data_IF_846252573225
#
_entry.id   IF_846252573225
#
_cell.length_a   1.000
_cell.length_b   1.000
_cell.length_c   1.000
_cell.angle_alpha   90.00
_cell.angle_beta   90.00
_cell.angle_gamma   90.00
#
_symmetry.space_group_name_H-M   'P 1'
#
loop_
_entity.id
_entity.type
_entity.pdbx_description
1 polymer ?
#
# COMPACT_ATOMS: atom_id res chain seq x y z
N UNK A 1 -10.87 -36.88 0.17
CA UNK A 1 -11.17 -35.48 -0.58
C UNK A 1 -10.46 -34.54 0.07
N UNK A 2 -9.65 -33.68 -1.06
CA UNK A 2 -8.67 -32.76 -0.61
C UNK A 2 -9.27 -31.56 0.17
N UNK A 3 -9.41 -30.95 1.41
CA UNK A 3 -9.62 -29.48 1.80
C UNK A 3 -9.60 -28.85 0.24
N UNK A 4 -10.46 -27.99 0.68
CA UNK A 4 -10.42 -26.43 0.27
C UNK A 4 -9.32 -25.72 0.33
N UNK A 5 -8.50 -25.03 -0.59
CA UNK A 5 -7.35 -23.92 0.11
C UNK A 5 -8.01 -22.62 -0.61
N UNK A 6 -8.24 -21.42 0.63
CA UNK A 6 -8.54 -20.40 0.59
C UNK A 6 -7.19 -19.04 0.80
N UNK A 7 -7.33 -18.07 -0.03
CA UNK A 7 -6.44 -16.98 0.17
C UNK A 7 -7.48 -15.98 0.64
N UNK A 8 -7.33 -15.43 2.17
CA UNK A 8 -8.25 -13.85 2.01
C UNK A 8 -7.26 -12.92 2.19
N UNK A 9 -7.34 -12.53 1.53
CA UNK A 9 -6.14 -10.88 1.44
C UNK A 9 -7.00 -9.48 1.05
N UNK A 10 -7.38 -8.99 2.13
CA UNK A 10 -8.32 -7.96 2.04
C UNK A 10 -7.76 -6.38 2.62
N UNK A 11 -8.37 -5.40 2.47
CA UNK A 11 -8.28 -4.20 2.92
C UNK A 11 -9.45 -4.06 4.48
N UNK A 12 -9.16 -2.84 4.92
CA UNK A 12 -10.61 -2.92 5.94
C UNK A 12 -11.36 -2.58 5.15
N UNK A 13 -12.13 -3.52 6.19
CA UNK A 13 -13.44 -3.31 5.86
C UNK A 13 -14.90 -2.31 6.98
N UNK A 14 -15.19 -1.69 6.46
CA UNK A 14 -16.07 -0.59 8.11
C UNK A 14 -15.05 -0.31 8.59
N UNK A 15 -15.11 -0.74 9.80
CA UNK A 15 -14.40 -0.06 11.06
C UNK A 15 -13.61 -1.23 11.58
N UNK A 16 -13.49 -2.51 10.58
CA UNK A 16 -12.32 -3.51 10.58
C UNK A 16 -11.21 -3.28 10.60
N UNK A 17 -10.15 -3.19 10.63
CA UNK A 17 -8.60 -3.16 10.75
C UNK A 17 -8.29 -4.50 9.23
N UNK A 18 -7.22 -4.57 8.48
CA UNK A 18 -7.65 -5.27 7.22
C UNK A 18 -7.39 -7.28 8.17
N UNK A 19 -6.46 -6.94 9.51
CA UNK A 19 -6.30 -7.91 10.25
C UNK A 19 -7.21 -8.54 10.99
N UNK A 20 -8.50 -7.51 11.76
CA UNK A 20 -9.53 -8.05 12.40
C UNK A 20 -10.89 -8.56 11.01
N UNK A 21 -10.73 -8.07 10.10
CA UNK A 21 -11.78 -8.62 9.06
C UNK A 21 -10.94 -9.58 8.48
N UNK A 22 -9.92 -9.98 8.23
CA UNK A 22 -9.26 -10.79 7.23
C UNK A 22 -9.47 -12.69 8.38
N UNK A 23 -9.63 -12.08 10.08
CA UNK A 23 -9.08 -13.00 10.95
C UNK A 23 -10.74 -13.62 11.11
N UNK A 24 -12.09 -12.49 11.30
CA UNK A 24 -13.25 -12.83 10.81
C UNK A 24 -13.85 -13.59 10.15
N UNK A 25 -13.16 -13.40 8.65
CA UNK A 25 -13.40 -14.16 7.17
C UNK A 25 -12.79 -15.69 7.35
N UNK A 26 -11.28 -15.63 7.65
CA UNK A 26 -10.77 -17.12 8.11
C UNK A 26 -11.48 -17.78 8.88
N UNK A 27 -12.05 -16.75 9.95
CA UNK A 27 -12.71 -18.39 11.06
C UNK A 27 -14.01 -18.72 10.22
N UNK A 28 -14.96 -17.63 9.83
CA UNK A 28 -16.23 -18.44 8.53
C UNK A 28 -15.85 -19.26 7.66
N UNK A 29 -14.51 -19.69 7.52
CA UNK A 29 -14.41 -20.04 6.07
C UNK A 29 -13.40 -22.01 7.01
N UNK A 30 -12.90 -21.53 7.90
CA UNK A 30 -12.18 -22.29 8.95
C UNK A 30 -12.75 -23.77 8.74
N UNK A 31 -14.36 -24.36 8.10
CA UNK A 31 -14.90 -25.35 8.62
C UNK A 31 -14.88 -26.13 7.10
N UNK A 32 -14.33 -25.33 5.82
CA UNK A 32 -14.47 -25.65 4.85
C UNK A 32 -13.44 -25.74 4.23
N UNK A 33 -12.52 -25.01 4.59
CA UNK A 33 -11.27 -24.88 3.61
C UNK A 33 -9.90 -24.63 4.69
N UNK A 34 -8.81 -25.26 4.33
CA UNK A 34 -7.74 -24.56 4.88
C UNK A 34 -7.45 -22.88 4.04
N UNK A 35 -7.36 -22.15 5.17
CA UNK A 35 -7.33 -21.05 5.19
C UNK A 35 -6.04 -20.21 5.85
N UNK A 36 -5.36 -18.95 4.87
CA UNK A 36 -4.64 -18.42 4.63
C UNK A 36 -4.87 -17.11 4.66
N UNK A 37 -4.56 -15.66 5.64
CA UNK A 37 -4.91 -14.90 6.42
C UNK A 37 -3.78 -13.80 5.57
N UNK A 38 -3.97 -13.09 5.18
CA UNK A 38 -3.00 -11.43 4.94
C UNK A 38 -3.86 -10.38 4.92
N UNK A 39 -3.50 -9.78 5.87
CA UNK A 39 -3.78 -8.27 5.80
C UNK A 39 -3.19 -7.38 4.91
N UNK A 40 -4.04 -6.67 3.91
CA UNK A 40 -3.49 -5.72 3.17
C UNK A 40 -3.59 -4.38 3.85
N UNK A 41 -2.87 -2.98 3.47
CA UNK A 41 -3.17 -1.79 3.47
C UNK A 41 -2.31 -0.88 2.58
N UNK A 42 -2.45 0.26 2.39
CA UNK A 42 -1.91 1.09 1.52
C UNK A 42 -1.17 1.57 1.67
N UNK A 43 -0.74 2.05 3.12
CA UNK A 43 -0.29 3.03 4.01
C UNK A 43 -0.10 3.45 5.47
N UNK A 44 0.65 3.83 6.15
CA UNK A 44 0.36 4.62 7.66
C UNK A 44 0.19 3.69 8.61
N UNK A 45 -0.50 4.14 9.54
CA UNK A 45 -0.89 3.13 10.59
C UNK A 45 -1.29 1.59 10.27
N UNK A 46 -2.62 1.82 9.13
CA UNK A 46 -3.21 0.74 8.91
C UNK A 46 -1.94 -0.46 8.18
N UNK A 47 -1.38 0.68 7.45
CA UNK A 47 -0.03 -0.73 6.87
C UNK A 47 1.55 -1.24 8.23
N UNK A 48 1.50 -0.58 8.84
CA UNK A 48 2.26 -0.67 10.35
C UNK A 48 1.60 -1.88 11.05
N UNK A 49 0.14 -1.63 11.03
CA UNK A 49 -0.68 -3.13 11.47
C UNK A 49 -0.53 -4.20 10.80
N UNK A 50 -0.71 -4.06 9.53
CA UNK A 50 -0.46 -5.51 8.59
C UNK A 50 0.95 -6.03 8.53
N UNK A 51 2.11 -5.09 8.47
CA UNK A 51 2.83 -5.69 8.39
C UNK A 51 3.30 -6.54 10.06
N UNK A 52 2.89 -5.66 11.44
CA UNK A 52 3.05 -6.62 12.02
C UNK A 52 2.40 -7.35 12.35
N UNK A 53 1.26 -7.79 11.84
CA UNK A 53 0.63 -8.62 11.66
C UNK A 53 1.42 -10.18 10.88
N UNK A 54 2.08 -9.83 9.73
CA UNK A 54 2.40 -11.20 9.22
C UNK A 54 4.18 -11.20 9.60
N UNK A 55 4.03 -10.07 10.03
CA UNK A 55 5.79 -10.49 10.51
C UNK A 55 6.20 -10.95 12.40
N UNK A 56 4.02 -10.87 12.77
CA UNK A 56 4.45 -11.04 14.30
C UNK A 56 5.31 -10.50 15.38
N UNK A 57 5.22 -9.23 14.84
CA UNK A 57 5.79 -8.29 15.22
C UNK A 57 5.24 -6.63 15.92
N UNK A 58 5.59 -6.03 16.81
CA UNK A 58 5.03 -5.07 17.97
C UNK A 58 4.94 -3.86 16.34
N UNK A 59 4.05 -3.05 16.84
CA UNK A 59 4.21 -1.59 16.10
C UNK A 59 4.70 -0.83 17.20
N UNK A 60 5.33 -0.26 17.12
CA UNK A 60 6.26 1.04 17.51
C UNK A 60 5.68 2.49 17.44
N UNK A 61 5.58 3.37 17.77
CA UNK A 61 5.10 4.81 17.55
C UNK A 61 5.64 5.55 18.68
N UNK A 62 5.53 6.96 18.33
CA UNK A 62 6.46 8.39 19.12
C UNK A 62 5.75 9.40 17.90
N UNK A 63 5.04 9.81 18.79
CA UNK A 63 4.21 11.13 18.04
C UNK A 63 3.79 10.69 16.39
N UNK A 64 4.28 11.86 15.41
CA UNK A 64 4.00 11.35 14.20
C UNK A 64 4.93 9.63 13.40
N UNK A 65 5.15 9.34 14.04
CA UNK A 65 6.60 8.56 13.25
C UNK A 65 5.86 6.92 14.27
N UNK A 66 6.11 6.22 13.58
CA UNK A 66 6.12 4.94 13.57
C UNK A 66 6.96 3.74 13.26
N UNK A 67 7.34 2.61 13.56
CA UNK A 67 8.36 1.44 13.18
C UNK A 67 7.80 0.46 13.52
N UNK A 68 7.84 -0.97 12.16
CA UNK A 68 8.13 -2.22 12.91
C UNK A 68 8.99 -3.29 12.39
N UNK A 69 10.24 -3.45 13.42
CA UNK A 69 11.53 -4.05 13.05
C UNK A 69 10.94 -5.79 13.18
N UNK A 70 10.84 -6.42 11.82
CA UNK A 70 10.35 -7.75 11.08
C UNK A 70 12.04 -8.38 11.65
N UNK A 71 11.74 -9.54 11.14
CA UNK A 71 13.34 -10.68 11.21
C UNK A 71 14.15 -9.93 9.73
N UNK A 72 14.13 -9.62 8.82
CA UNK A 72 14.58 -9.27 7.92
C UNK A 72 14.68 -7.85 7.59
N UNK A 73 14.00 -6.79 7.94
CA UNK A 73 13.76 -5.36 7.82
C UNK A 73 13.55 -4.19 8.99
N UNK A 74 13.66 -3.33 8.71
CA UNK A 74 13.18 -2.12 10.07
C UNK A 74 12.25 -1.53 8.73
N UNK A 75 11.11 -1.23 8.86
CA UNK A 75 9.89 -0.70 8.66
C UNK A 75 9.87 0.55 9.47
N UNK A 76 9.87 1.85 8.21
CA UNK A 76 10.08 3.31 9.42
C UNK A 76 8.32 4.01 8.24
N UNK A 77 7.84 4.65 8.96
CA UNK A 77 6.86 5.82 8.62
C UNK A 77 6.72 6.62 9.05
N UNK A 78 6.74 8.00 8.58
CA UNK A 78 6.26 9.16 8.97
C UNK A 78 4.89 9.83 8.97
N UNK A 79 3.93 10.58 9.55
CA UNK A 79 2.90 11.65 8.81
C UNK A 79 2.83 13.00 9.08
N UNK A 80 3.65 13.35 7.94
CA UNK A 80 3.04 14.92 7.73
C UNK A 80 1.79 15.19 8.18
N UNK A 81 1.67 16.56 8.45
CA UNK A 81 0.47 17.42 7.89
C UNK A 81 -0.28 17.51 6.65
N UNK A 82 -1.17 16.80 6.64
CA UNK A 82 -1.93 17.42 5.42
C UNK A 82 -1.76 19.00 4.99
N UNK A 83 -1.13 19.43 3.98
CA UNK A 83 -0.96 20.45 3.45
C UNK A 83 -1.20 20.76 1.68
N UNK A 84 -2.05 21.55 1.83
CA UNK A 84 -2.25 22.03 0.36
C UNK A 84 -0.22 22.60 -0.60
N UNK A 85 -0.44 23.16 -1.35
CA UNK A 85 1.24 23.46 -2.19
C UNK A 85 1.30 24.52 -0.91
N UNK A 86 2.46 24.02 -0.71
CA UNK A 86 3.71 24.90 0.19
C UNK A 86 5.30 24.79 -0.42
N UNK A 87 5.40 25.29 -0.82
CA UNK A 87 6.72 25.63 -1.57
C UNK A 87 7.60 25.41 -0.23
N UNK A 88 7.37 25.79 0.67
CA UNK A 88 8.61 25.82 1.71
C UNK A 88 8.25 24.52 3.18
N UNK A 89 7.17 23.60 2.48
CA UNK A 89 7.29 22.48 3.24
C UNK A 89 8.36 21.45 2.92
N UNK A 90 8.97 20.62 3.80
CA UNK A 90 10.39 19.61 3.20
C UNK A 90 10.34 18.38 4.05
N UNK A 91 10.89 17.09 3.70
CA UNK A 91 11.27 16.62 4.79
C UNK A 91 12.10 16.18 5.35
N UNK A 92 12.32 17.10 6.09
CA UNK A 92 13.52 17.20 7.24
C UNK A 92 12.92 16.51 8.84
N UNK A 93 11.99 16.62 8.73
CA UNK A 93 11.15 16.11 9.68
C UNK A 93 11.26 14.23 9.52
N UNK A 94 10.70 14.01 8.31
CA UNK A 94 10.78 12.39 7.61
C UNK A 94 12.54 11.78 8.04
N UNK A 95 13.28 12.94 7.47
CA UNK A 95 14.75 12.57 7.73
C UNK A 95 15.33 12.53 9.13
N UNK A 96 14.93 13.29 10.23
CA UNK A 96 15.72 12.99 11.20
C UNK A 96 14.92 12.18 12.24
N UNK A 97 13.62 11.83 11.75
CA UNK A 97 13.17 10.56 12.66
C UNK A 97 13.31 9.17 11.96
N UNK A 98 13.60 9.68 10.76
CA UNK A 98 14.23 7.88 10.11
C UNK A 98 15.66 7.81 10.59
N UNK A 99 16.75 9.08 10.57
CA UNK A 99 18.03 9.13 10.78
C UNK A 99 17.97 8.01 12.43
N UNK A 100 16.86 8.93 13.73
CA UNK A 100 17.10 8.54 14.67
C UNK A 100 16.38 6.87 15.50
N UNK A 101 15.26 6.76 14.69
CA UNK A 101 15.23 5.04 14.08
C UNK A 101 15.98 3.97 14.17
N UNK A 102 16.92 4.60 12.60
CA UNK A 102 17.30 3.89 12.03
C UNK A 102 19.09 3.55 12.87
N UNK A 103 19.37 4.42 13.99
CA UNK A 103 20.39 3.94 14.78
C UNK A 103 20.02 2.97 15.88
N UNK A 104 18.69 2.05 16.08
CA UNK A 104 18.80 1.59 17.09
C UNK A 104 18.77 0.02 16.30
N UNK A 105 18.98 -0.11 15.24
CA UNK A 105 19.06 -1.48 14.56
C UNK A 105 19.69 -1.01 13.47
N UNK A 106 21.21 -0.81 13.40
CA UNK A 106 22.45 -0.54 12.52
C UNK A 106 22.23 -1.23 11.37
N UNK A 107 22.39 -2.58 11.65
CA UNK A 107 22.68 -3.69 10.25
C UNK A 107 21.11 -4.29 10.19
N UNK A 108 19.93 -3.42 10.37
CA UNK A 108 19.09 -4.19 9.41
C UNK A 108 18.62 -3.18 7.79
N UNK A 109 18.61 -3.83 7.14
CA UNK A 109 17.66 -3.15 5.75
C UNK A 109 16.81 -1.85 6.38
N UNK A 110 16.88 -1.08 5.56
CA UNK A 110 15.31 0.08 6.05
C UNK A 110 14.42 0.14 4.64
N UNK A 111 13.48 -0.07 4.92
CA UNK A 111 11.92 0.27 4.44
C UNK A 111 11.16 1.24 4.30
N UNK A 112 11.15 2.24 3.79
CA UNK A 112 10.36 3.37 3.96
C UNK A 112 8.78 3.62 3.93
N UNK A 113 7.93 3.69 4.76
CA UNK A 113 6.49 4.50 4.09
C UNK A 113 6.68 5.63 4.06
N UNK A 114 6.73 6.30 2.70
CA UNK A 114 6.18 7.35 1.97
C UNK A 114 5.25 8.23 2.08
N UNK A 115 3.88 7.04 2.25
CA UNK A 115 2.57 7.38 1.66
C UNK A 115 2.34 8.75 2.54
N UNK A 116 2.73 9.27 3.92
CA UNK A 116 2.18 9.66 4.74
C UNK A 116 2.98 11.42 4.53
N UNK A 117 4.33 11.64 3.55
CA UNK A 117 4.74 12.65 3.03
C UNK A 117 3.93 13.68 1.84
N UNK A 118 3.96 15.01 2.77
CA UNK A 118 3.37 15.82 2.14
C UNK A 118 4.08 16.89 1.26
N UNK A 119 4.82 17.05 1.81
CA UNK A 119 5.83 18.14 1.09
C UNK A 119 6.52 17.61 -0.15
N UNK A 120 6.93 19.07 -0.84
CA UNK A 120 7.48 18.34 -2.37
C UNK A 120 8.96 19.23 -2.65
N UNK A 121 9.48 18.67 -1.54
CA UNK A 121 11.19 19.18 -1.63
C UNK A 121 12.22 17.98 -2.46
N UNK A 122 11.36 16.90 -3.02
CA UNK A 122 12.23 16.19 -3.50
C UNK A 122 13.14 14.82 -3.06
N UNK A 123 12.60 14.59 -1.62
CA UNK A 123 13.44 13.92 -0.82
C UNK A 123 14.75 14.86 -0.16
N UNK A 124 14.76 16.35 0.14
CA UNK A 124 16.07 17.16 0.41
C UNK A 124 16.41 16.51 1.42
N UNK A 125 14.93 17.20 2.70
CA UNK A 125 15.37 16.93 3.98
C UNK A 125 15.53 15.85 3.89
N UNK A 126 14.59 14.45 3.85
CA UNK A 126 15.36 13.07 4.07
C UNK A 126 16.80 13.10 4.32
N UNK A 127 17.19 13.56 2.58
CA UNK A 127 18.86 13.01 2.24
C UNK A 127 19.62 13.70 3.37
N UNK A 128 19.22 14.93 3.64
CA UNK A 128 20.10 16.08 4.36
C UNK A 128 20.34 15.53 6.11
N UNK A 129 19.06 14.41 6.56
CA UNK A 129 19.50 13.87 8.00
C UNK A 129 19.66 12.28 7.32
N UNK A 130 19.32 11.84 6.77
CA UNK A 130 19.51 10.70 6.87
C UNK A 130 20.23 9.79 5.50
N UNK A 131 20.91 10.31 4.31
CA UNK A 131 21.34 9.88 3.97
C UNK A 131 22.37 8.44 3.98
N UNK A 132 23.33 8.70 5.26
CA UNK A 132 24.48 8.38 5.96
C UNK A 132 23.77 6.74 6.42
N UNK A 133 22.50 7.02 7.71
CA UNK A 133 22.15 5.79 7.90
C UNK A 133 21.47 5.33 7.16
N UNK A 134 20.82 5.59 6.04
CA UNK A 134 20.62 4.90 4.88
C UNK A 134 21.18 4.25 3.69
N UNK A 135 22.74 4.98 3.77
CA UNK A 135 23.47 3.91 2.46
C UNK A 135 23.96 2.94 2.43
N UNK A 136 23.34 2.24 1.70
CA UNK A 136 23.48 0.59 1.41
C UNK A 136 22.27 -0.18 2.61
N UNK A 137 21.31 0.87 3.02
CA UNK A 137 20.66 -0.13 3.87
C UNK A 137 19.05 0.36 3.37
N UNK A 138 18.92 1.12 2.39
CA UNK A 138 17.59 1.43 1.59
C UNK A 138 17.45 0.81 0.80
N UNK A 139 16.65 -0.51 1.19
CA UNK A 139 16.22 -1.38 -0.16
C UNK A 139 14.49 -1.13 -0.80
N UNK A 140 13.88 -0.88 0.02
CA UNK A 140 12.40 -0.43 -0.29
C UNK A 140 11.80 0.68 0.13
N UNK A 141 11.10 1.54 -0.35
CA UNK A 141 10.07 2.02 -0.18
C UNK A 141 8.66 2.38 -0.91
N UNK A 142 7.58 2.18 0.17
CA UNK A 142 6.06 2.35 -0.03
C UNK A 142 5.34 3.60 -0.55
N UNK A 143 5.03 3.97 -1.48
CA UNK A 143 4.47 4.61 -2.46
C UNK A 143 2.62 4.47 -2.52
N UNK A 144 1.84 5.29 -2.29
CA UNK A 144 0.91 5.52 -3.41
C UNK A 144 0.99 4.51 -4.83
N UNK A 145 -0.29 3.72 -5.59
CA UNK A 145 -0.46 3.02 -6.39
C UNK A 145 0.12 3.72 -7.66
N UNK A 146 -0.42 4.65 -7.30
CA UNK A 146 -0.55 5.86 -9.08
C UNK A 146 0.79 6.64 -9.10
N UNK A 147 1.27 6.91 -7.90
CA UNK A 147 2.74 7.13 -7.74
C UNK A 147 4.50 6.15 -8.15
N UNK A 148 3.90 5.14 -8.33
CA UNK A 148 4.94 4.16 -8.86
C UNK A 148 5.40 4.41 -10.39
N UNK A 149 4.84 4.95 -10.86
CA UNK A 149 4.53 5.64 -12.49
C UNK A 149 5.07 7.34 -12.30
N UNK A 150 4.70 7.81 -11.37
CA UNK A 150 5.08 9.45 -11.85
C UNK A 150 6.08 9.90 -11.40
N UNK A 151 6.99 10.36 -12.90
CA UNK A 151 7.58 11.64 -13.10
C UNK A 151 7.96 13.01 -11.98
N UNK A 152 9.20 13.13 -11.43
CA UNK A 152 9.27 14.08 -10.74
C UNK A 152 8.78 15.32 -11.35
N UNK A 153 9.32 15.67 -12.59
CA UNK A 153 8.77 16.34 -13.41
C UNK A 153 8.30 16.65 -14.81
N UNK A 154 7.90 17.50 -15.33
CA UNK A 154 7.15 17.32 -16.63
C UNK A 154 5.81 17.33 -16.28
N UNK A 155 4.87 17.71 -17.80
CA UNK A 155 3.42 17.33 -17.94
C UNK A 155 2.45 16.73 -17.02
N UNK A 156 3.30 15.59 -16.56
CA UNK A 156 2.96 14.24 -15.63
C UNK A 156 3.10 13.80 -14.42
N UNK A 157 4.25 15.22 -14.10
CA UNK A 157 5.40 14.70 -12.52
C UNK A 157 4.40 15.40 -11.85
N UNK A 158 5.04 15.13 -10.60
CA UNK A 158 4.47 15.76 -9.48
C UNK A 158 4.23 17.06 -8.99
N UNK A 159 4.65 18.09 -9.68
CA UNK A 159 5.19 19.17 -9.71
C UNK A 159 4.17 19.87 -10.10
N UNK A 160 4.02 19.54 -11.92
CA UNK A 160 2.80 19.59 -12.54
C UNK A 160 1.00 19.41 -12.07
N UNK A 161 0.76 18.22 -11.15
CA UNK A 161 -0.31 17.59 -11.60
C UNK A 161 -0.42 18.13 -10.02
N UNK A 162 0.17 18.18 -8.85
CA UNK A 162 -0.29 19.22 -7.46
C UNK A 162 -0.29 20.54 -7.85
N UNK A 163 0.45 21.09 -8.51
CA UNK A 163 0.23 22.70 -8.77
C UNK A 163 -0.67 23.05 -9.31
N UNK A 164 -1.24 22.32 -10.30
CA UNK A 164 -2.55 22.53 -11.03
C UNK A 164 -3.78 22.20 -10.57
N UNK A 165 -4.05 21.48 -9.83
CA UNK A 165 -4.81 20.66 -8.53
C UNK A 165 -4.72 22.05 -7.74
N UNK A 166 -4.12 22.74 -6.98
CA UNK A 166 -3.82 23.49 -5.82
C UNK A 166 -3.97 25.29 -6.78
N UNK A 167 -4.56 25.56 -7.93
CA UNK A 167 -4.82 26.26 -8.92
C UNK A 167 -3.71 27.41 -9.29
N UNK A 168 -2.33 26.83 -9.39
CA UNK A 168 -1.18 27.43 -9.18
C UNK A 168 -1.14 28.11 -10.41
N UNK A 169 -0.97 29.65 -11.14
CA UNK A 169 -0.67 29.92 -12.54
C UNK A 169 1.02 29.48 -12.92
N UNK A 170 0.63 28.92 -14.56
CA UNK A 170 1.71 28.53 -15.39
C UNK A 170 3.10 28.51 -15.18
N UNK A 171 3.56 29.91 -14.92
CA UNK A 171 4.53 30.22 -14.70
C UNK A 171 5.15 30.21 -13.50
N UNK A 172 3.89 29.56 -12.17
CA UNK A 172 4.81 29.40 -10.50
C UNK A 172 5.07 27.60 -10.67
N UNK A 173 4.26 27.42 -11.87
CA UNK A 173 4.42 25.57 -12.05
C UNK A 173 5.93 25.63 -12.87
N UNK A 174 5.94 25.57 -14.33
CA UNK A 174 7.17 25.75 -14.28
C UNK A 174 8.51 26.28 -13.64
N UNK A 175 8.50 27.14 -13.29
CA UNK A 175 9.22 27.78 -12.55
C UNK A 175 9.84 26.41 -11.10
N UNK A 176 9.05 25.94 -10.47
CA UNK A 176 8.91 24.90 -9.25
C UNK A 176 9.46 23.78 -10.39
N UNK A 177 9.34 23.29 -11.43
CA UNK A 177 9.05 22.38 -12.35
C UNK A 177 10.78 22.12 -12.71
N UNK A 178 11.34 23.53 -12.96
CA UNK A 178 12.38 23.84 -13.16
C UNK A 178 13.71 23.69 -12.09
N UNK A 179 13.30 23.84 -10.60
CA UNK A 179 14.22 23.54 -9.59
C UNK A 179 14.01 21.87 -9.08
N UNK A 180 12.82 21.43 -9.32
CA UNK A 180 12.84 19.99 -9.25
C UNK A 180 13.40 19.02 -10.32
N UNK A 181 13.82 19.32 -11.53
CA UNK A 181 14.21 19.05 -12.35
C UNK A 181 16.03 19.08 -12.02
N UNK A 182 16.61 20.84 -11.81
CA UNK A 182 17.90 20.62 -11.88
C UNK A 182 18.06 20.32 -10.05
N UNK A 183 17.40 19.71 -9.41
CA UNK A 183 17.65 18.86 -8.11
C UNK A 183 17.48 17.77 -8.54
N UNK A 184 16.83 16.82 -9.54
CA UNK A 184 16.90 15.67 -9.66
C UNK A 184 18.15 15.39 -10.83
N UNK A 185 18.74 16.41 -11.04
CA UNK A 185 20.13 16.49 -12.11
C UNK A 185 20.75 15.92 -11.38
N UNK A 186 21.11 16.88 -10.48
CA UNK A 186 22.45 16.86 -8.97
C UNK A 186 22.36 15.45 -8.46
N UNK A 187 21.12 14.41 -8.13
CA UNK A 187 21.14 13.55 -7.88
C UNK A 187 21.48 12.21 -8.39
N UNK A 188 21.29 12.75 -9.90
CA UNK A 188 21.96 11.42 -10.50
C UNK A 188 20.93 11.45 -12.04
N UNK A 189 21.80 10.99 -13.07
CA UNK A 189 21.31 11.51 -14.85
C UNK A 189 20.08 10.73 -15.13
N UNK A 190 19.37 11.29 -15.48
CA UNK A 190 17.76 10.30 -15.96
C UNK A 190 16.85 10.28 -14.75
N UNK A 191 17.06 10.61 -13.63
CA UNK A 191 16.09 10.83 -12.19
C UNK A 191 14.94 11.50 -12.41
N UNK A 192 15.04 13.01 -13.18
CA UNK A 192 14.06 13.90 -13.31
C UNK A 192 12.96 12.95 -13.91
N UNK A 193 13.19 12.24 -14.90
CA UNK A 193 12.14 11.60 -15.92
C UNK A 193 11.69 9.87 -14.96
N UNK A 194 12.50 9.58 -14.26
CA UNK A 194 12.65 8.21 -13.82
C UNK A 194 11.16 7.89 -13.13
N UNK A 195 10.90 6.45 -13.41
CA UNK A 195 9.04 5.76 -13.09
C UNK A 195 9.13 6.22 -11.62
N UNK A 196 8.29 6.78 -10.90
CA UNK A 196 8.32 7.12 -9.66
C UNK A 196 9.23 7.91 -8.98
N UNK A 197 10.02 8.92 -9.66
CA UNK A 197 10.92 10.07 -9.53
C UNK A 197 9.82 11.11 -8.71
N UNK A 198 8.67 11.37 -8.75
CA UNK A 198 7.66 11.95 -8.37
C UNK A 198 6.61 11.14 -7.20
N UNK A 199 7.14 10.15 -6.85
CA UNK A 199 6.11 9.34 -5.33
C UNK A 199 6.20 10.53 -4.34
N UNK A 200 5.29 10.75 -3.72
CA UNK A 200 5.38 11.19 -2.57
C UNK A 200 6.03 12.94 -2.27
N UNK A 201 5.65 13.82 -3.32
CA UNK A 201 5.88 15.21 -3.55
C UNK A 201 8.05 15.23 -4.02
N UNK A 202 8.17 14.13 -4.68
CA UNK A 202 9.28 13.88 -5.11
C UNK A 202 10.15 13.10 -4.02
N UNK A 203 9.69 12.14 -3.20
CA UNK A 203 10.82 11.81 -2.04
C UNK A 203 11.69 10.61 -2.69
N UNK A 204 10.06 10.01 -3.83
CA UNK A 204 10.79 8.75 -4.54
C UNK A 204 12.08 9.48 -5.04
N UNK A 205 12.71 10.19 -5.81
CA UNK A 205 13.84 10.37 -6.46
C UNK A 205 14.92 10.44 -5.04
N UNK A 206 14.97 10.45 -3.42
CA UNK A 206 16.10 10.11 -2.81
C UNK A 206 15.65 8.64 -2.31
N UNK A 207 14.97 7.92 -2.86
CA UNK A 207 14.99 6.52 -2.86
C UNK A 207 16.03 6.28 -4.02
N UNK A 208 15.68 6.15 -4.99
CA UNK A 208 16.31 5.71 -6.62
C UNK A 208 17.82 6.15 -6.20
N UNK A 209 18.08 7.37 -6.29
CA UNK A 209 19.25 7.83 -5.90
C UNK A 209 20.01 7.01 -4.97
N UNK A 210 19.41 6.55 -3.53
CA UNK A 210 20.36 5.52 -2.81
C UNK A 210 20.12 3.98 -3.50
N UNK A 211 19.80 3.92 -4.47
CA UNK A 211 19.57 2.58 -4.97
C UNK A 211 18.13 1.16 -4.60
N UNK A 212 17.52 2.20 -3.65
CA UNK A 212 16.11 1.61 -3.21
C UNK A 212 15.00 1.49 -4.70
N UNK A 213 13.84 0.61 -4.26
CA UNK A 213 12.53 0.00 -5.18
C UNK A 213 11.52 0.86 -4.27
N UNK A 214 10.52 1.36 -5.58
CA UNK A 214 9.41 1.48 -4.84
C UNK A 214 8.21 0.29 -4.94
N UNK A 215 7.59 0.32 -4.05
CA UNK A 215 6.30 -0.75 -4.09
C UNK A 215 4.92 0.18 -3.12
N UNK A 216 3.92 -0.63 -3.61
CA UNK A 216 2.91 0.05 -2.97
C UNK A 216 2.32 -0.34 -2.10
N UNK A 217 1.91 -0.05 -0.90
CA UNK A 217 1.17 -0.22 0.12
C UNK A 217 0.79 -2.53 0.09
N UNK A 218 0.61 -2.55 -0.55
CA UNK A 218 -0.35 -3.95 -1.34
C UNK A 218 0.92 -4.71 -2.19
N UNK A 219 1.74 -4.69 -2.67
CA UNK A 219 2.93 -4.79 -3.64
C UNK A 219 3.50 -4.79 -2.26
N UNK A 220 3.88 -4.39 -1.31
CA UNK A 220 5.05 -4.55 0.07
C UNK A 220 4.26 -5.34 0.92
N UNK A 221 2.85 -5.73 1.75
CA UNK A 221 2.56 -6.64 2.03
C UNK A 221 2.12 -7.93 1.30
N UNK A 222 2.30 -8.04 0.06
CA UNK A 222 2.56 -9.49 -0.72
C UNK A 222 3.93 -10.24 -0.91
N UNK A 223 4.84 -8.91 -0.84
CA UNK A 223 6.44 -9.61 -0.85
C UNK A 223 6.63 -9.89 0.41
N UNK A 224 6.29 -9.49 1.71
CA UNK A 224 6.84 -9.50 2.85
C UNK A 224 5.94 -10.88 3.17
N UNK A 225 4.95 -11.43 3.03
CA UNK A 225 3.38 -12.53 3.37
C UNK A 225 4.20 -13.27 2.70
N UNK A 226 5.32 -13.41 0.93
CA UNK A 226 5.69 -14.33 0.29
C UNK A 226 4.18 -14.94 -0.28
N UNK A 227 3.54 -13.94 -0.81
CA UNK A 227 2.07 -14.64 -1.26
C UNK A 227 1.83 -15.60 -2.63
N UNK A 228 3.07 -15.53 -3.27
CA UNK A 228 3.13 -15.96 -4.43
C UNK A 228 3.15 -17.55 -4.65
N UNK A 229 3.70 -18.58 -3.74
CA UNK A 229 3.11 -19.93 -3.43
C UNK A 229 1.59 -19.90 -3.17
N UNK A 230 1.35 -19.34 -2.07
CA UNK A 230 -0.17 -19.30 -1.64
C UNK A 230 -1.01 -19.28 -2.58
N UNK A 231 -0.93 -17.91 -3.15
CA UNK A 231 -1.76 -17.96 -4.33
C UNK A 231 -1.79 -19.00 -5.99
N UNK A 232 -0.92 -19.60 -6.19
CA UNK A 232 -0.87 -20.54 -6.85
C UNK A 232 -1.49 -22.01 -6.13
N UNK A 233 -1.72 -21.99 -4.92
CA UNK A 233 -1.79 -23.36 -4.21
C UNK A 233 -3.35 -22.90 -4.02
N UNK A 234 -3.84 -21.77 -4.30
CA UNK A 234 -5.21 -21.49 -3.30
C UNK A 234 -6.46 -21.76 -4.63
N UNK A 235 -7.48 -22.67 -4.19
CA UNK A 235 -8.51 -23.25 -4.42
C UNK A 235 -9.67 -21.54 -5.18
N UNK A 236 -9.69 -20.87 -3.94
CA UNK A 236 -10.38 -19.47 -3.94
C UNK A 236 -9.25 -18.64 -3.14
N UNK A 237 -9.41 -17.18 -4.13
CA UNK A 237 -8.67 -15.34 -3.80
C UNK A 237 -10.09 -15.29 -2.96
N UNK A 238 -9.97 -14.93 -1.73
CA UNK A 238 -11.37 -13.65 -1.02
C UNK A 238 -10.74 -12.40 -1.09
N UNK A 239 -11.26 -11.52 -1.45
CA UNK A 239 -10.84 -9.69 -1.14
C UNK A 239 -11.80 -9.16 -0.26
N UNK A 240 -12.22 -8.49 0.26
CA UNK A 240 -13.02 -7.07 0.71
C UNK A 240 -12.28 -5.80 0.54
N UNK A 241 -13.48 -4.93 1.14
CA UNK A 241 -13.25 -3.22 1.20
C UNK A 241 -14.66 -2.97 1.98
N UNK A 242 -15.11 -1.45 2.03
CA UNK A 242 -15.84 -1.10 3.24
C UNK A 242 -16.97 -1.10 1.59
N UNK A 243 -16.66 -0.13 0.60
CA UNK A 243 -17.74 -0.32 -0.65
C UNK A 243 -16.90 -0.59 -2.32
N UNK A 244 -17.73 -1.77 -2.86
CA UNK A 244 -17.47 -1.33 -4.11
C UNK A 244 -18.92 -0.26 -5.15
N UNK A 245 -18.34 -0.06 -5.92
CA UNK A 245 -18.72 0.62 -7.04
C UNK A 245 -18.38 0.64 -8.52
N UNK A 246 -18.77 1.06 -9.26
CA UNK A 246 -18.76 1.16 -10.67
C UNK A 246 -17.44 1.92 -11.21
N UNK A 247 -17.36 3.25 -9.85
CA UNK A 247 -16.97 4.36 -10.20
C UNK A 247 -15.16 3.41 -9.34
N UNK A 248 -15.12 3.61 -8.65
CA UNK A 248 -13.80 3.08 -7.79
C UNK A 248 -13.60 1.92 -7.60
N UNK A 249 -14.46 0.72 -8.43
CA UNK A 249 -13.59 -0.34 -8.18
C UNK A 249 -13.19 -1.40 -7.21
N UNK A 250 -13.59 -0.48 -5.65
CA UNK A 250 -13.21 -1.03 -4.65
C UNK A 250 -11.53 -0.82 -4.31
N UNK A 251 -11.26 0.29 -4.62
CA UNK A 251 -9.94 1.08 -4.58
C UNK A 251 -8.62 -0.04 -4.87
N UNK A 252 -7.69 0.31 -4.58
CA UNK A 252 -6.58 -0.03 -5.36
C UNK A 252 -5.47 -1.59 -4.36
N UNK A 253 -6.72 -2.06 -3.54
CA UNK A 253 -6.26 -3.33 -2.98
C UNK A 253 -6.90 -4.46 -3.61
N UNK A 254 -8.66 -4.18 -3.71
CA UNK A 254 -9.27 -4.86 -4.11
C UNK A 254 -8.82 -5.40 -5.97
N UNK A 255 -8.02 -4.09 -6.95
CA UNK A 255 -8.00 -4.10 -7.90
C UNK A 255 -6.39 -4.82 -8.10
N UNK A 256 -5.45 -5.18 -6.97
CA UNK A 256 -4.47 -5.47 -7.04
C UNK A 256 -4.74 -6.99 -6.68
N UNK A 257 -5.49 -7.73 -5.95
CA UNK A 257 -5.84 -8.55 -5.42
C UNK A 257 -6.52 -9.56 -6.54
N UNK A 258 -7.52 -8.91 -7.03
CA UNK A 258 -7.72 -9.49 -8.21
C UNK A 258 -6.78 -9.61 -9.34
N UNK A 259 -6.13 -8.74 -9.96
CA UNK A 259 -5.11 -9.57 -10.60
C UNK A 259 -4.06 -9.98 -10.32
N UNK A 260 -3.56 -10.02 -8.93
CA UNK A 260 -2.70 -11.65 -8.55
C UNK A 260 -3.75 -12.94 -8.59
N UNK A 261 -4.98 -12.64 -8.62
CA UNK A 261 -5.40 -13.74 -8.49
C UNK A 261 -5.95 -14.42 -9.90
N UNK A 262 -5.99 -13.71 -10.90
CA UNK A 262 -6.24 -13.50 -12.33
C UNK A 262 -4.69 -14.09 -13.03
N UNK A 263 -3.46 -13.66 -12.73
CA UNK A 263 -2.46 -14.33 -13.04
C UNK A 263 -2.05 -15.67 -12.05
N UNK A 264 -2.36 -15.71 -10.86
CA UNK A 264 -2.52 -16.87 -10.32
C UNK A 264 -3.32 -17.95 -11.09
N UNK A 265 -4.15 -17.77 -11.95
CA UNK A 265 -5.39 -18.48 -12.79
C UNK A 265 -6.52 -18.84 -11.66
N UNK A 266 -6.79 -18.30 -10.57
CA UNK A 266 -7.79 -18.75 -9.02
C UNK A 266 -8.74 -17.79 -9.38
N UNK A 267 -10.07 -18.21 -8.89
CA UNK A 267 -11.08 -17.36 -9.22
C UNK A 267 -11.08 -16.35 -7.63
N UNK A 268 -11.29 -15.49 -8.25
CA UNK A 268 -11.62 -14.21 -6.99
C UNK A 268 -13.13 -13.83 -6.48
N UNK A 269 -13.27 -13.43 -5.25
CA UNK A 269 -14.45 -13.09 -4.85
C UNK A 269 -14.44 -11.85 -3.82
N UNK A 270 -15.12 -11.17 -3.67
CA UNK A 270 -15.10 -9.40 -2.86
C UNK A 270 -16.41 -9.94 -2.08
N UNK A 271 -15.81 -9.25 -0.89
CA UNK A 271 -16.93 -8.77 0.23
C UNK A 271 -16.66 -7.24 0.90
N UNK A 272 -17.83 -6.79 0.30
CA UNK A 272 -17.89 -5.40 0.10
C UNK A 272 -19.39 -4.87 0.40
N UNK A 273 -19.59 -3.51 0.96
CA UNK A 273 -20.53 -3.29 1.23
C UNK A 273 -20.95 -2.22 -0.06
N UNK A 274 -21.68 -1.43 -0.06
CA UNK A 274 -21.64 -0.38 -1.83
C UNK A 274 -23.23 -1.28 -2.35
N UNK A 275 -23.36 -0.72 -3.91
CA UNK A 275 -24.09 -0.83 -4.44
C UNK A 275 -24.10 -2.46 -5.44
N UNK A 276 -25.37 -2.99 -5.33
CA UNK A 276 -25.16 -4.17 -6.41
C UNK A 276 -24.91 -4.07 -7.77
N UNK A 277 -23.78 -4.45 -8.04
CA UNK A 277 -23.14 -4.75 -9.03
C UNK A 277 -23.61 -6.17 -10.19
N UNK A 278 -23.77 -6.18 -11.58
CA UNK A 278 -24.31 -7.20 -12.27
C UNK A 278 -22.48 -8.53 -12.33
N UNK A 279 -22.97 -9.42 -12.30
CA UNK A 279 -21.93 -10.60 -12.60
C UNK A 279 -20.73 -9.96 -13.64
N UNK A 280 -21.49 -9.62 -14.72
CA UNK A 280 -20.96 -8.83 -15.57
C UNK A 280 -19.82 -7.60 -15.84
N UNK A 281 -20.08 -6.74 -14.44
CA UNK A 281 -19.43 -5.88 -14.33
C UNK A 281 -18.52 -6.11 -13.66
N UNK A 282 -18.65 -7.07 -12.19
CA UNK A 282 -17.73 -7.52 -11.55
C UNK A 282 -16.36 -8.34 -12.34
N UNK A 283 -17.07 -8.93 -13.38
CA UNK A 283 -16.06 -9.53 -14.22
C UNK A 283 -15.16 -9.13 -15.13
N UNK A 284 -15.60 -7.56 -15.33
CA UNK A 284 -14.63 -6.41 -15.40
C UNK A 284 -13.55 -5.94 -14.73
N UNK A 285 -13.73 -6.01 -13.58
CA UNK A 285 -12.57 -6.34 -12.16
C UNK A 285 -11.82 -7.13 -11.88
N UNK A 286 -12.01 -8.01 -12.92
CA UNK A 286 -11.43 -9.80 -12.31
C UNK A 286 -11.96 -10.34 -10.99
N UNK A 287 -13.22 -10.13 -11.17
CA UNK A 287 -14.14 -10.51 -9.98
C UNK A 287 -15.23 -11.65 -10.55
N UNK A 288 -15.14 -13.13 -9.65
CA UNK A 288 -16.09 -13.50 -10.19
C UNK A 288 -17.68 -13.61 -9.86
N UNK A 289 -17.88 -12.96 -8.12
CA UNK A 289 -18.81 -12.49 -7.44
C UNK A 289 -18.40 -11.46 -6.51
N UNK A 290 -19.40 -11.05 -5.78
CA UNK A 290 -19.33 -10.47 -4.83
C UNK A 290 -20.55 -10.69 -3.70
N UNK A 291 -19.99 -10.53 -2.31
CA UNK A 291 -21.05 -11.32 -0.95
C UNK A 291 -20.91 -9.91 -0.97
N UNK A 292 -22.52 -9.39 -0.41
CA UNK A 292 -22.55 -8.25 0.39
C UNK A 292 -22.37 -8.13 1.55
N UNK A 293 -21.71 -7.43 2.52
CA UNK A 293 -21.50 -6.84 3.68
C UNK A 293 -22.34 -6.16 4.46
N UNK A 294 -22.76 -5.93 5.45
CA UNK A 294 -23.93 -4.59 5.93
C UNK A 294 -23.18 -3.88 6.51
N UNK A 295 -23.94 -2.45 5.99
CA UNK A 295 -23.01 -1.66 6.37
C UNK A 295 -22.72 -1.25 7.31
N UNK A 296 -23.53 -1.55 8.88
CA UNK A 296 -22.88 -1.69 9.97
C UNK A 296 -21.58 -3.13 10.34
N UNK A 297 -20.95 -2.76 9.88
CA UNK A 297 -19.83 -4.18 9.39
C UNK A 297 -19.10 -4.60 10.98
N UNK A 298 -19.87 -5.61 11.41
CA UNK A 298 -19.29 -6.40 12.48
C UNK A 298 -18.65 -8.00 12.31
N UNK A 299 -17.58 -7.92 13.12
CA UNK A 299 -16.88 -9.72 12.89
C UNK A 299 -17.43 -10.39 12.86
N UNK A 300 -18.69 -10.73 13.57
CA UNK A 300 -19.66 -11.65 13.52
C UNK A 300 -20.38 -11.66 11.96
N UNK A 301 -20.89 -10.93 11.84
CA UNK A 301 -21.57 -10.37 10.18
C UNK A 301 -20.05 -10.82 8.99
N UNK A 302 -18.98 -10.37 9.42
CA UNK A 302 -18.30 -10.95 8.21
C UNK A 302 -18.03 -12.41 8.58
N UNK A 303 -17.98 -13.45 9.95
CA UNK A 303 -17.81 -14.12 9.84
C UNK A 303 -18.97 -14.82 9.12
N UNK A 304 -20.42 -15.03 9.39
CA UNK A 304 -21.68 -15.32 8.54
C UNK A 304 -21.62 -15.30 6.78
N UNK A 305 -20.94 -14.16 6.99
CA UNK A 305 -20.54 -14.01 5.17
C UNK A 305 -20.03 -14.94 4.64
N UNK A 306 -18.98 -15.48 5.11
CA UNK A 306 -17.62 -16.23 5.09
C UNK A 306 -18.30 -17.37 4.87
N UNK A 307 -19.48 -17.93 6.13
CA UNK A 307 -19.74 -19.32 5.81
C UNK A 307 -20.42 -19.08 4.78
N UNK A 308 -21.52 -18.51 4.14
CA UNK A 308 -22.16 -18.60 3.34
C UNK A 308 -21.25 -18.79 2.22
N UNK A 309 -20.20 -18.10 2.05
CA UNK A 309 -19.07 -18.48 0.67
C UNK A 309 -18.96 -19.60 0.60
N UNK A 310 -18.16 -20.15 2.07
CA UNK A 310 -17.75 -21.43 2.45
C UNK A 310 -18.76 -22.84 1.73
N UNK A 311 -20.32 -22.85 2.52
CA UNK A 311 -21.26 -23.54 1.88
C UNK A 311 -21.05 -23.40 0.30
N UNK A 312 -20.97 -21.71 -0.52
CA UNK A 312 -21.56 -21.63 -2.12
C UNK A 312 -20.21 -22.71 -2.61
N UNK A 313 -18.88 -22.49 -2.20
CA UNK A 313 -17.97 -22.95 -3.35
C UNK A 313 -17.21 -24.11 -2.50
N UNK A 314 -17.54 -24.62 -1.45
CA UNK A 314 -17.02 -26.22 -1.06
C UNK A 314 -18.14 -26.78 -0.17
N UNK A 315 -19.33 -26.64 -0.08
CA UNK A 315 -20.12 -27.61 0.38
C UNK A 315 -20.66 -28.64 -0.75
N UNK A 316 -20.79 -28.37 -2.41
CA UNK A 316 -20.89 -29.50 -2.92
C UNK A 316 -20.16 -30.03 -3.69
N UNK A 317 -19.75 -30.68 -2.64
CA UNK A 317 -18.33 -32.27 -3.06
C UNK A 317 -18.75 -33.27 -2.35
#
# INVERSE_FOLDING_TARGET
MRRGRVLVACDRIGALSSTEAGAALGRGLADFADVAVVPLALGGLDLAEAIATIAAAPVHSDGAGWWVQTGDALVIGWRQEPRGWDPDADTSDLGRWVAAVAADAPELPVHLDLTGVTAIDGGAGLLAHAAEPLAGRLELAIVAGDDLVRPATGLQGVVATRGYAAGLAVGEVLAADNAMQAYADRLGAGLATAAGGGASGGAGLAVLHLGGRLLSGPQYCHFLARMEPTLAAADLVITGCTALSALDRGGPVVAAVAEWADHAQTPCVALAGGQELSRRELRTFGLEGMYAVPVDVSADALTATAVRVGRSWFAVR
#
